data_IF_395514499664
#
_entry.id   IF_395514499664
#
_cell.length_a   1.000
_cell.length_b   1.000
_cell.length_c   1.000
_cell.angle_alpha   90.00
_cell.angle_beta   90.00
_cell.angle_gamma   90.00
#
_symmetry.space_group_name_H-M   'P 1'
#
loop_
_entity.id
_entity.type
_entity.pdbx_description
1 polymer ?
#
# COMPACT_ATOMS: atom_id res chain seq x y z
N UNK A 1 14.49 -12.66 13.08
CA UNK A 1 15.40 -11.03 12.53
C UNK A 1 14.38 -10.16 12.99
N UNK A 2 14.68 -9.36 14.25
CA UNK A 2 13.94 -8.04 14.68
C UNK A 2 14.48 -6.71 13.62
N UNK A 3 13.85 -5.82 13.36
CA UNK A 3 14.12 -4.85 12.53
C UNK A 3 14.09 -3.44 12.99
N UNK A 4 14.67 -2.33 13.79
CA UNK A 4 14.00 -1.24 14.30
C UNK A 4 14.14 -0.60 12.87
N UNK A 5 13.22 0.12 12.78
CA UNK A 5 12.44 0.96 11.18
C UNK A 5 11.47 2.43 12.30
N UNK A 6 12.15 4.07 11.44
CA UNK A 6 11.57 5.11 11.81
C UNK A 6 10.03 4.48 12.28
N UNK A 7 9.22 3.69 11.66
CA UNK A 7 7.94 3.65 12.06
C UNK A 7 7.61 2.52 13.22
N UNK A 8 8.67 1.60 13.31
CA UNK A 8 8.65 1.00 14.81
C UNK A 8 9.25 -0.58 14.81
N UNK A 9 8.96 -1.68 15.20
CA UNK A 9 9.81 -2.61 15.83
C UNK A 9 9.31 -3.46 14.46
N UNK A 10 9.94 -4.13 12.94
CA UNK A 10 9.76 -5.65 12.46
C UNK A 10 9.71 -6.59 12.72
N UNK A 11 9.04 -7.54 12.85
CA UNK A 11 9.85 -8.79 12.94
C UNK A 11 9.53 -9.80 11.63
N UNK A 12 10.75 -9.92 11.32
CA UNK A 12 10.49 -10.99 10.03
C UNK A 12 11.25 -12.43 10.92
N UNK A 13 10.00 -13.52 9.72
CA UNK A 13 10.74 -14.95 9.96
C UNK A 13 11.24 -15.18 8.66
N UNK A 14 12.02 -16.71 8.47
CA UNK A 14 12.16 -17.06 7.38
C UNK A 14 11.99 -18.40 7.39
N UNK A 15 11.16 -18.87 6.03
CA UNK A 15 11.27 -20.02 5.91
C UNK A 15 11.92 -20.77 5.09
N UNK A 16 13.14 -21.66 5.53
CA UNK A 16 14.21 -22.29 4.55
C UNK A 16 13.83 -23.95 4.26
N UNK A 17 13.93 -24.14 3.44
CA UNK A 17 14.14 -25.96 2.88
C UNK A 17 14.99 -26.22 1.97
N UNK A 18 16.23 -27.15 2.68
CA UNK A 18 17.17 -27.59 1.89
C UNK A 18 18.27 -26.21 1.54
N UNK A 19 18.27 -25.96 2.76
CA UNK A 19 19.30 -24.27 2.77
C UNK A 19 18.59 -23.65 1.74
N UNK A 20 17.91 -23.65 0.98
CA UNK A 20 17.29 -22.24 0.05
C UNK A 20 16.11 -21.90 1.10
N UNK A 21 15.96 -20.39 1.22
CA UNK A 21 14.63 -19.45 1.68
C UNK A 21 13.78 -19.53 0.83
N UNK A 22 12.79 -20.29 1.15
CA UNK A 22 11.32 -20.22 0.41
C UNK A 22 10.66 -18.96 0.39
N UNK A 23 10.60 -18.33 1.61
CA UNK A 23 9.65 -17.67 1.75
C UNK A 23 9.88 -16.72 3.05
N UNK A 24 9.53 -15.08 3.04
CA UNK A 24 9.56 -14.60 4.23
C UNK A 24 8.70 -13.54 4.65
N UNK A 25 8.09 -14.19 5.97
CA UNK A 25 6.88 -13.86 6.77
C UNK A 25 7.46 -12.42 7.47
N UNK A 26 6.87 -11.20 7.62
CA UNK A 26 7.09 -10.41 8.42
C UNK A 26 5.62 -9.71 9.28
N UNK A 27 5.88 -9.30 10.64
CA UNK A 27 4.79 -8.34 10.85
C UNK A 27 5.21 -7.34 11.14
N UNK A 28 4.65 -6.50 10.37
CA UNK A 28 4.66 -4.55 10.26
C UNK A 28 4.43 -4.46 11.65
N UNK A 29 4.70 -3.43 11.60
CA UNK A 29 4.42 -1.89 12.70
C UNK A 29 2.09 -1.68 12.41
N UNK A 30 1.58 -1.22 13.62
CA UNK A 30 0.35 -0.95 13.69
C UNK A 30 0.20 -0.25 12.49
N UNK A 31 -1.04 -0.73 11.57
CA UNK A 31 -1.30 -0.39 10.18
C UNK A 31 -3.10 0.38 10.01
N UNK A 32 -3.54 1.04 9.56
CA UNK A 32 -4.51 1.98 9.87
C UNK A 32 -5.40 2.62 8.80
N UNK A 33 -6.55 2.77 8.43
CA UNK A 33 -7.33 3.51 7.49
C UNK A 33 -7.15 4.51 8.11
N UNK A 34 -6.67 5.97 7.80
CA UNK A 34 -6.41 7.36 8.05
C UNK A 34 -7.63 7.99 7.53
N UNK A 35 -8.28 7.90 6.25
CA UNK A 35 -9.48 8.22 5.68
C UNK A 35 -9.79 7.62 4.49
N UNK A 36 -11.13 7.91 4.03
CA UNK A 36 -11.69 7.69 2.70
C UNK A 36 -12.61 8.89 2.28
N UNK A 37 -12.62 9.45 1.29
CA UNK A 37 -13.39 10.23 0.30
C UNK A 37 -13.17 10.50 -0.90
N UNK A 38 -14.02 11.27 -1.45
CA UNK A 38 -14.21 11.39 -3.19
C UNK A 38 -13.51 13.30 -3.02
N UNK A 39 -12.61 13.41 -3.58
CA UNK A 39 -11.75 14.35 -4.31
C UNK A 39 -11.91 14.82 -5.40
N UNK A 40 -11.27 16.52 -5.50
CA UNK A 40 -11.33 16.89 -6.84
C UNK A 40 -10.36 16.81 -7.78
N UNK A 41 -10.06 15.92 -8.31
CA UNK A 41 -8.62 16.01 -9.30
C UNK A 41 -8.48 16.57 -10.55
N UNK A 42 -7.71 17.39 -11.13
CA UNK A 42 -7.20 17.87 -12.24
C UNK A 42 -7.36 17.04 -13.37
N UNK A 43 -8.36 17.34 -14.47
CA UNK A 43 -8.54 16.43 -15.79
C UNK A 43 -9.33 15.17 -15.68
N UNK A 44 -9.37 14.45 -13.83
CA UNK A 44 -10.23 13.12 -13.96
C UNK A 44 -11.55 13.80 -13.01
N UNK A 45 -11.85 15.14 -12.33
CA UNK A 45 -12.78 15.40 -11.93
C UNK A 45 -12.82 14.43 -10.62
N UNK A 46 -14.34 14.22 -10.01
CA UNK A 46 -14.35 13.34 -9.03
C UNK A 46 -13.82 11.94 -8.65
N UNK A 47 -12.63 11.84 -7.80
CA UNK A 47 -11.99 10.44 -7.67
C UNK A 47 -11.93 9.90 -5.83
N UNK A 48 -12.71 9.11 -5.81
CA UNK A 48 -12.59 8.43 -4.65
C UNK A 48 -11.16 7.85 -4.44
N UNK A 49 -10.82 8.30 -3.26
CA UNK A 49 -9.35 7.92 -2.85
C UNK A 49 -8.98 7.72 -1.14
N UNK A 50 -8.81 6.29 -1.08
CA UNK A 50 -8.34 6.03 0.24
C UNK A 50 -7.03 6.33 0.83
N UNK A 51 -6.82 6.90 2.15
CA UNK A 51 -5.07 7.23 2.74
C UNK A 51 -5.32 6.38 4.28
N UNK A 52 -3.96 5.59 4.00
CA UNK A 52 -3.75 4.99 4.83
C UNK A 52 -2.44 4.51 5.38
N UNK A 53 -2.07 3.60 6.01
CA UNK A 53 -0.20 3.53 6.81
C UNK A 53 -0.41 1.89 7.08
N UNK A 54 0.98 1.97 6.43
CA UNK A 54 1.21 0.78 6.80
C UNK A 54 3.11 0.54 6.88
N UNK A 55 3.41 1.35 8.05
CA UNK A 55 4.80 1.82 8.08
C UNK A 55 4.95 3.31 6.81
N UNK A 56 4.56 3.64 5.53
CA UNK A 56 4.81 4.79 5.33
C UNK A 56 2.83 4.82 4.92
N UNK A 57 2.79 6.02 4.39
CA UNK A 57 1.37 6.90 4.13
C UNK A 57 1.45 6.40 2.58
N UNK A 58 -0.31 5.60 2.10
CA UNK A 58 -0.13 5.72 0.66
C UNK A 58 -1.85 6.41 0.83
N UNK A 59 -1.79 7.26 -0.44
CA UNK A 59 -3.11 7.04 -0.72
C UNK A 59 -3.63 6.32 -2.10
N UNK A 60 -4.70 5.56 -1.94
CA UNK A 60 -4.99 3.96 -2.53
C UNK A 60 -6.35 4.56 -3.42
N UNK A 61 -5.54 4.35 -4.81
CA UNK A 61 -7.02 4.66 -5.88
C UNK A 61 -6.76 4.25 -6.89
N UNK A 62 -8.36 3.44 -7.23
CA UNK A 62 -8.93 2.80 -8.21
C UNK A 62 -8.30 3.44 -9.83
N UNK A 63 -7.89 2.43 -10.21
CA UNK A 63 -6.76 2.86 -11.81
C UNK A 63 -8.38 3.07 -12.96
N UNK A 64 -8.82 2.16 -12.22
CA UNK A 64 -10.58 2.57 -13.59
C UNK A 64 -11.06 3.82 -13.47
N UNK A 65 -11.23 4.20 -12.33
CA UNK A 65 -11.27 6.11 -12.08
C UNK A 65 -10.78 7.01 -13.20
N UNK A 66 -9.36 6.69 -13.46
CA UNK A 66 -8.70 7.15 -14.52
C UNK A 66 -8.41 6.79 -15.67
N UNK A 67 -9.07 5.55 -15.79
CA UNK A 67 -8.70 5.46 -17.38
C UNK A 67 -7.33 4.90 -17.41
N UNK A 68 -6.93 4.74 -16.88
CA UNK A 68 -5.54 3.73 -16.86
C UNK A 68 -5.56 2.23 -16.21
N UNK A 69 -4.28 1.67 -17.16
CA UNK A 69 -4.29 0.16 -16.72
C UNK A 69 -2.61 -0.23 -16.12
N UNK A 70 -3.23 -1.03 -15.34
CA UNK A 70 -1.61 -1.13 -14.54
C UNK A 70 -0.56 -2.49 -15.31
N UNK A 71 -0.01 -1.75 -16.44
CA UNK A 71 0.51 -2.82 -17.16
C UNK A 71 2.52 -1.90 -17.07
N UNK A 72 3.59 -2.40 -17.51
CA UNK A 72 5.02 -2.01 -17.58
C UNK A 72 4.95 -1.20 -18.12
N UNK A 73 4.66 -1.40 -19.75
CA UNK A 73 4.15 0.14 -21.06
C UNK A 73 3.55 1.07 -20.64
N UNK A 74 2.83 0.97 -19.47
CA UNK A 74 2.02 2.54 -19.33
C UNK A 74 2.88 3.51 -18.03
N UNK A 75 4.36 2.68 -17.90
CA UNK A 75 5.04 3.36 -16.80
C UNK A 75 5.22 4.63 -16.17
N UNK A 76 5.32 5.35 -17.78
CA UNK A 76 4.80 6.99 -17.72
C UNK A 76 3.68 7.29 -17.41
N UNK A 77 3.14 7.09 -18.03
CA UNK A 77 1.66 7.74 -17.60
C UNK A 77 0.84 7.03 -16.21
N UNK A 78 1.85 5.94 -15.53
CA UNK A 78 0.80 5.56 -14.15
C UNK A 78 1.77 6.72 -13.79
N UNK A 79 3.00 7.12 -13.68
CA UNK A 79 3.83 8.68 -12.82
C UNK A 79 3.18 9.67 -12.90
N UNK A 80 2.28 9.69 -14.24
CA UNK A 80 2.04 11.22 -14.53
C UNK A 80 0.57 11.40 -13.98
N UNK A 81 -0.16 10.54 -14.07
CA UNK A 81 -1.78 10.61 -13.11
C UNK A 81 -1.25 10.48 -11.90
N UNK A 82 -0.21 9.48 -10.81
CA UNK A 82 0.27 9.79 -9.27
C UNK A 82 0.58 11.24 -9.39
N UNK A 83 1.31 11.73 -9.92
CA UNK A 83 1.69 12.80 -9.71
C UNK A 83 0.65 13.75 -9.69
N UNK A 84 -0.51 13.93 -10.33
CA UNK A 84 -1.63 14.69 -10.24
C UNK A 84 -2.46 14.09 -9.16
N UNK A 85 -3.09 13.14 -8.93
CA UNK A 85 -3.69 12.81 -7.72
C UNK A 85 -2.91 12.77 -6.45
N UNK A 86 -1.49 12.96 -6.49
CA UNK A 86 -0.66 13.20 -4.76
C UNK A 86 -0.91 14.30 -4.86
N UNK A 87 -1.18 15.42 -5.34
CA UNK A 87 -1.22 17.44 -5.13
C UNK A 87 -2.78 17.06 -4.72
N UNK A 88 -3.19 16.56 -5.91
CA UNK A 88 -4.72 17.24 -4.84
C UNK A 88 -5.56 16.04 -3.63
N UNK A 89 -5.25 14.47 -3.23
CA UNK A 89 -5.23 14.56 -2.35
C UNK A 89 -4.20 14.64 -0.88
N UNK A 90 -2.95 15.08 -1.41
CA UNK A 90 -2.47 15.57 -0.27
C UNK A 90 -2.79 17.17 0.15
N UNK A 91 -3.72 18.08 -0.55
CA UNK A 91 -4.41 19.20 -0.34
C UNK A 91 -5.60 19.11 0.17
N UNK A 92 -6.13 18.31 -0.32
CA UNK A 92 -7.53 17.75 0.39
C UNK A 92 -8.38 17.02 1.79
N UNK A 93 -6.90 15.60 1.70
CA UNK A 93 -7.21 14.92 2.55
C UNK A 93 -5.61 14.66 3.67
N UNK A 94 -5.01 14.68 3.17
CA UNK A 94 -3.47 15.04 3.80
C UNK A 94 -3.38 13.59 4.19
N UNK A 95 -2.40 13.95 5.20
CA UNK A 95 -1.77 12.51 6.67
C UNK A 95 -1.08 13.17 7.43
N UNK A 96 -1.44 12.30 8.35
CA UNK A 96 -0.42 12.67 9.69
C UNK A 96 -0.79 11.47 10.78
N UNK A 97 0.41 11.12 11.39
CA UNK A 97 0.06 9.69 12.09
C UNK A 97 0.04 10.21 13.45
N UNK A 98 -1.12 9.70 14.44
CA UNK A 98 -1.97 9.91 15.22
C UNK A 98 -1.35 9.95 16.53
N UNK A 99 -0.11 9.06 16.77
CA UNK A 99 0.88 8.82 17.66
C UNK A 99 2.59 8.94 17.30
N UNK A 100 2.69 9.45 16.15
CA UNK A 100 4.05 9.61 16.11
C UNK A 100 3.92 10.89 14.61
N UNK A 101 4.23 12.12 15.48
CA UNK A 101 4.03 13.46 14.34
C UNK A 101 5.48 13.88 13.46
N UNK A 102 6.16 13.06 13.48
CA UNK A 102 7.11 13.04 12.32
C UNK A 102 6.87 12.46 11.01
N UNK A 103 6.09 11.46 11.14
CA UNK A 103 5.09 11.03 9.89
C UNK A 103 4.15 11.26 9.35
N UNK A 104 3.93 12.45 8.62
CA UNK A 104 3.03 13.70 8.45
C UNK A 104 2.99 14.07 6.69
N UNK A 105 2.94 12.95 5.96
CA UNK A 105 2.58 13.36 4.72
C UNK A 105 2.53 11.53 4.18
N UNK A 106 1.75 11.94 3.04
CA UNK A 106 1.38 10.84 1.79
C UNK A 106 2.83 10.57 1.10
N UNK A 107 3.36 9.60 1.05
CA UNK A 107 4.73 9.08 0.93
C UNK A 107 4.48 8.71 -0.54
N UNK A 108 3.52 7.79 -0.99
CA UNK A 108 3.32 7.14 -2.28
C UNK A 108 1.84 7.07 -2.70
N UNK A 109 1.25 7.18 -4.06
CA UNK A 109 0.39 6.57 -4.86
C UNK A 109 0.31 5.29 -4.74
N UNK A 110 -0.65 4.37 -4.60
CA UNK A 110 -0.86 2.83 -5.27
C UNK A 110 -1.85 3.10 -5.58
N UNK A 111 -1.94 2.73 -6.78
CA UNK A 111 -3.34 2.22 -8.29
C UNK A 111 -3.15 0.99 -8.03
N UNK A 112 -4.61 0.24 -8.12
CA UNK A 112 -5.19 -0.67 -8.09
C UNK A 112 -6.00 -1.30 -9.11
N UNK A 113 -6.01 -2.48 -9.73
CA UNK A 113 -7.54 -2.99 -10.71
C UNK A 113 -7.40 -4.16 -10.40
N UNK A 114 -8.42 -4.65 -11.32
CA UNK A 114 -8.80 -6.09 -11.45
C UNK A 114 -7.06 -7.17 -11.65
N UNK A 115 -7.47 -8.09 -10.71
CA UNK A 115 -6.21 -9.01 -11.30
C UNK A 115 -6.09 -9.88 -11.92
N UNK A 116 -4.50 -10.06 -12.61
CA UNK A 116 -5.09 -11.21 -14.19
C UNK A 116 -5.09 -12.50 -13.70
N UNK A 117 -4.55 -12.88 -12.67
CA UNK A 117 -4.99 -14.40 -12.25
C UNK A 117 -5.91 -14.38 -11.55
N UNK A 118 -6.71 -15.50 -11.37
CA UNK A 118 -7.86 -15.90 -10.53
C UNK A 118 -7.64 -16.35 -8.62
N UNK A 119 -5.74 -16.14 -8.70
CA UNK A 119 -5.67 -16.48 -7.12
C UNK A 119 -5.37 -15.17 -6.30
N UNK A 120 -5.58 -14.30 -6.76
CA UNK A 120 -5.10 -12.45 -6.68
C UNK A 120 -6.50 -11.76 -5.93
N UNK A 121 -6.61 -11.29 -4.82
CA UNK A 121 -7.52 -10.37 -5.05
C UNK A 121 -7.46 -8.89 -6.09
N UNK A 122 -6.16 -8.28 -5.69
CA UNK A 122 -6.21 -7.02 -6.87
C UNK A 122 -4.56 -7.35 -7.68
N UNK A 123 -4.52 -6.29 -8.71
CA UNK A 123 -3.42 -5.59 -8.85
C UNK A 123 -2.69 -4.45 -8.50
N UNK A 124 -2.07 -4.37 -8.41
CA UNK A 124 -1.62 -2.86 -7.94
C UNK A 124 0.08 -2.43 -8.74
N UNK A 125 0.14 -1.44 -8.53
CA UNK A 125 1.34 -0.08 -8.73
C UNK A 125 1.37 0.81 -7.62
N UNK A 126 3.17 0.65 -7.11
CA UNK A 126 3.27 2.10 -6.25
C UNK A 126 3.82 2.53 -6.68
N UNK A 127 3.68 4.14 -6.80
CA UNK A 127 4.31 4.86 -7.53
C UNK A 127 5.30 6.07 -6.18
N UNK A 128 6.38 5.80 -6.06
CA UNK A 128 7.22 6.59 -5.09
C UNK A 128 7.13 8.29 -5.21
N UNK A 129 6.51 9.17 -4.54
CA UNK A 129 6.42 10.83 -4.24
C UNK A 129 7.66 11.38 -3.51
N UNK A 130 9.22 11.89 -4.56
CA UNK A 130 9.91 12.33 -3.25
C UNK A 130 9.59 13.57 -2.59
N UNK A 131 10.07 13.95 -1.08
CA UNK A 131 9.68 14.23 -0.64
C UNK A 131 9.83 16.40 -1.39
N UNK A 132 10.75 16.23 -1.87
CA UNK A 132 10.98 17.78 -2.91
C UNK A 132 10.31 17.68 -3.86
N UNK A 133 9.84 19.30 -4.74
CA UNK A 133 9.08 19.45 -5.59
C UNK A 133 10.03 18.55 -6.84
N UNK A 134 8.96 17.97 -7.51
CA UNK A 134 9.24 16.85 -8.21
C UNK A 134 8.73 16.07 -9.07
N UNK A 135 9.07 15.31 -10.15
CA UNK A 135 7.99 14.29 -10.31
C UNK A 135 8.24 13.01 -10.07
N UNK A 136 7.11 11.97 -10.00
CA UNK A 136 7.04 10.74 -9.45
C UNK A 136 8.53 10.23 -10.03
N UNK A 137 9.75 9.79 -9.11
CA UNK A 137 10.38 9.44 -9.58
C UNK A 137 10.90 7.70 -9.53
N UNK A 138 10.09 7.09 -9.21
CA UNK A 138 9.90 5.95 -9.23
C UNK A 138 8.38 4.55 -9.24
N UNK A 139 8.42 3.64 -9.75
CA UNK A 139 7.40 2.61 -9.91
C UNK A 139 8.02 1.20 -9.11
N UNK A 140 7.68 1.09 -8.07
CA UNK A 140 8.04 -0.22 -7.06
C UNK A 140 7.20 -1.17 -7.63
N UNK A 141 8.38 -2.17 -8.39
CA UNK A 141 8.00 -3.19 -9.27
C UNK A 141 7.63 -5.10 -8.53
N UNK A 142 7.62 -4.75 -7.07
CA UNK A 142 7.51 -5.62 -6.35
C UNK A 142 5.97 -5.45 -5.85
N UNK A 143 5.29 -6.24 -5.33
CA UNK A 143 3.81 -5.80 -4.61
C UNK A 143 3.62 -5.01 -3.47
N UNK A 144 4.75 -4.40 -2.94
CA UNK A 144 4.84 -3.44 -1.85
C UNK A 144 4.77 -3.87 -0.59
N UNK A 145 5.85 -3.93 0.19
CA UNK A 145 5.64 -4.67 1.65
C UNK A 145 4.80 -3.90 2.83
N UNK A 146 5.18 -2.41 2.65
CA UNK A 146 4.40 -1.18 3.42
C UNK A 146 2.91 -1.39 2.93
N UNK A 147 2.95 -0.72 1.41
CA UNK A 147 1.69 -0.69 0.85
C UNK A 147 0.72 -2.11 0.60
N UNK A 148 1.05 -3.30 0.46
CA UNK A 148 0.26 -4.30 0.79
C UNK A 148 -0.36 -4.24 2.39
N UNK A 149 0.80 -3.88 3.93
CA UNK A 149 0.20 -3.28 4.94
C UNK A 149 -0.79 -2.46 4.96
N UNK A 150 -0.55 -1.30 4.00
CA UNK A 150 -2.08 -0.44 4.40
C UNK A 150 -3.17 -0.81 3.45
N UNK A 151 -2.82 -1.79 2.70
CA UNK A 151 -3.87 -2.37 1.79
C UNK A 151 -5.09 -3.02 2.53
N UNK A 152 -4.40 -3.60 3.28
CA UNK A 152 -5.07 -5.09 3.60
C UNK A 152 -5.21 -4.44 5.49
N UNK A 153 -4.90 -3.22 6.04
CA UNK A 153 -5.35 -2.31 6.98
C UNK A 153 -6.53 -1.29 6.66
N UNK A 154 -6.39 -1.17 5.53
CA UNK A 154 -7.97 -0.39 4.61
C UNK A 154 -9.23 -1.47 4.31
N UNK A 155 -8.88 -2.29 4.01
CA UNK A 155 -9.61 -2.93 3.82
C UNK A 155 -10.25 -4.33 5.08
N UNK A 156 -9.47 -4.32 5.77
CA UNK A 156 -10.38 -4.89 7.44
C UNK A 156 -10.82 -3.53 7.78
N UNK A 157 -10.66 -1.84 8.09
CA UNK A 157 -11.08 -1.39 8.43
C UNK A 157 -12.46 -0.73 7.99
N UNK A 158 -12.38 -1.17 6.65
CA UNK A 158 -13.98 -0.93 5.63
C UNK A 158 -14.80 -2.29 6.18
N UNK A 159 -14.38 -3.28 5.85
CA UNK A 159 -15.17 -4.57 6.78
C UNK A 159 -15.08 -5.18 5.33
N UNK A 160 -14.50 -5.04 4.75
CA UNK A 160 -14.34 -5.74 3.30
C UNK A 160 -12.84 -6.78 3.19
N UNK A 161 -12.61 -7.22 4.40
CA UNK A 161 -11.53 -8.19 5.05
C UNK A 161 -11.53 -8.38 6.40
N UNK A 162 -11.44 -9.72 6.72
CA UNK A 162 -11.58 -10.25 8.08
C UNK A 162 -10.61 -10.63 8.57
N UNK A 163 -10.73 -10.54 10.48
CA UNK A 163 -9.35 -10.70 10.63
C UNK A 163 -9.04 -12.34 10.05
N UNK A 164 -7.54 -12.31 10.12
CA UNK A 164 -6.55 -13.32 9.78
C UNK A 164 -7.30 -13.87 8.14
N UNK A 165 -8.15 -13.52 7.63
CA UNK A 165 -8.33 -13.51 5.63
C UNK A 165 -7.34 -13.08 4.83
N UNK A 166 -6.43 -14.39 4.41
CA UNK A 166 -5.47 -13.68 3.18
C UNK A 166 -6.00 -12.58 1.89
N UNK A 167 -4.84 -12.12 1.74
CA UNK A 167 -5.59 -10.84 0.83
C UNK A 167 -4.23 -10.85 -0.39
N UNK A 168 -4.81 -10.72 -0.84
CA UNK A 168 -2.88 -11.92 -1.87
C UNK A 168 -3.41 -10.36 -2.99
N UNK A 169 -2.19 -9.78 -2.98
CA UNK A 169 -1.48 -7.99 -3.83
C UNK A 169 -0.99 -8.95 -5.06
N UNK A 170 -1.08 -8.74 -6.23
CA UNK A 170 0.12 -8.99 -7.52
C UNK A 170 0.68 -7.65 -7.69
N UNK A 171 1.72 -7.55 -8.17
CA UNK A 171 2.39 -6.78 -8.59
C UNK A 171 2.27 -6.29 -10.10
N UNK A 172 2.41 -5.03 -10.57
CA UNK A 172 3.11 -4.47 -12.16
C UNK A 172 3.16 -5.82 -12.94
N UNK A 173 4.06 -6.41 -12.71
CA UNK A 173 5.28 -7.55 -12.93
C UNK A 173 4.82 -8.82 -12.79
N UNK A 174 3.75 -9.20 -11.71
CA UNK A 174 2.65 -10.15 -11.29
C UNK A 174 3.17 -10.97 -10.65
N UNK A 175 4.41 -10.34 -10.17
CA UNK A 175 4.50 -10.84 -8.36
C UNK A 175 3.16 -10.73 -7.43
N UNK A 176 3.55 -11.88 -6.54
CA UNK A 176 2.53 -12.08 -5.42
C UNK A 176 3.28 -11.72 -3.76
N UNK A 177 2.83 -10.89 -2.80
CA UNK A 177 2.36 -11.02 -1.85
C UNK A 177 1.00 -11.27 -1.10
N UNK A 178 1.11 -11.75 -0.10
CA UNK A 178 0.18 -12.30 0.72
C UNK A 178 0.07 -11.40 1.96
N UNK A 179 -1.10 -10.57 2.57
CA UNK A 179 -1.21 -9.91 3.51
C UNK A 179 -2.29 -10.59 4.18
N UNK A 180 -2.51 -9.92 5.45
CA UNK A 180 -3.17 -10.27 6.78
C UNK A 180 -3.28 -10.01 7.93
N UNK A 181 -4.49 -8.86 8.33
CA UNK A 181 -4.30 -8.49 9.98
C UNK A 181 -4.53 -9.90 10.45
N UNK A 182 -3.44 -10.19 11.60
CA UNK A 182 -3.40 -10.91 12.44
C UNK A 182 -3.91 -10.43 14.07
N UNK A 183 -4.08 -8.97 13.97
CA UNK A 183 -4.64 -8.40 15.13
C UNK A 183 -5.35 -7.69 15.05
N UNK A 184 -6.44 -7.25 15.83
CA UNK A 184 -6.97 -5.93 15.14
C UNK A 184 -6.41 -4.92 16.51
N UNK A 185 -6.13 -3.28 16.37
CA UNK A 185 -5.89 -2.33 17.24
C UNK A 185 -6.52 -1.29 16.85
N UNK A 186 -6.55 -0.14 18.05
CA UNK A 186 -7.52 0.98 17.52
C UNK A 186 -6.04 1.97 17.84
N UNK A 187 -5.66 2.53 16.62
CA UNK A 187 -4.62 3.99 17.09
C UNK A 187 -4.63 4.67 17.16
N UNK A 188 -4.97 5.30 18.28
CA UNK A 188 -5.52 6.91 18.34
C UNK A 188 -6.64 7.10 17.31
N UNK A 189 -7.71 6.19 17.53
CA UNK A 189 -9.14 6.53 16.78
C UNK A 189 -9.14 5.94 15.93
N UNK A 190 -8.27 5.53 14.86
CA UNK A 190 -8.37 4.74 13.80
C UNK A 190 -8.14 3.26 14.14
N UNK A 191 -9.52 2.54 13.33
CA UNK A 191 -9.36 1.14 13.06
C UNK A 191 -8.27 1.00 12.11
N UNK A 192 -7.72 -0.36 12.80
CA UNK A 192 -6.50 -0.77 12.31
C UNK A 192 -6.35 -1.99 12.78
N UNK A 193 -4.81 -2.61 12.32
CA UNK A 193 -4.57 -3.57 12.95
C UNK A 193 -2.64 -3.76 12.75
N UNK A 194 -2.19 -5.37 13.56
CA UNK A 194 -0.94 -5.97 13.19
C UNK A 194 -1.12 -6.55 12.01
N UNK A 195 -0.45 -6.24 10.76
CA UNK A 195 -0.58 -7.02 9.21
C UNK A 195 0.66 -7.72 9.42
N UNK A 196 0.54 -8.93 9.03
CA UNK A 196 1.29 -10.02 8.62
C UNK A 196 1.72 -10.07 7.28
N UNK A 197 2.83 -9.87 6.05
CA UNK A 197 3.14 -9.97 4.70
C UNK A 197 3.74 -11.06 4.43
N UNK A 198 3.61 -12.27 3.70
CA UNK A 198 4.51 -13.45 3.37
C UNK A 198 4.67 -13.06 1.48
N UNK A 199 5.83 -12.95 1.33
CA UNK A 199 6.84 -12.84 -0.38
C UNK A 199 7.84 -13.55 -0.01
N UNK A 200 8.36 -13.94 -1.27
CA UNK A 200 9.71 -14.52 -1.78
C UNK A 200 10.48 -13.67 -3.01
N UNK A 201 11.16 -13.73 -2.87
CA UNK A 201 12.25 -12.88 -3.65
C UNK A 201 13.30 -14.20 -4.64
N UNK A 202 13.31 -13.44 -5.42
CA UNK A 202 14.49 -13.91 -6.96
C UNK A 202 15.40 -13.91 -6.80
N UNK A 203 16.93 -14.67 -6.65
CA UNK A 203 18.35 -14.01 -6.59
C UNK A 203 18.46 -14.65 -8.27
#
# INVERSE_FOLDING_TARGET
VKLDTPAGLVTARVQCENHCVKSVTFQNVPSFLYGAKTVQVPEFGEVYAEVAFGGMAYAIVDAAQLGVQIRPDQAAELRRVSHILYKAIAEQIGFRHPTQPFIDRIHSIMLYDKPTTPDANCKEVVVLIPPEEGNATGIDRSPCGTGTSARVAAEFAMGRLELNEPFVQQSIIETKFTGRIVKELDIGGFKGGIPEITGSAYI
#
